data_IF_059281744702
#
_entry.id   IF_059281744702
#
_cell.length_a   1.000
_cell.length_b   1.000
_cell.length_c   1.000
_cell.angle_alpha   90.00
_cell.angle_beta   90.00
_cell.angle_gamma   90.00
#
_symmetry.space_group_name_H-M   'P 1'
#
loop_
_entity.id
_entity.type
_entity.pdbx_description
1 polymer ?
#
# COMPACT_ATOMS: atom_id res chain seq x y z
N UNK A 1 12.60 17.09 13.28
CA UNK A 1 13.11 17.99 13.70
C UNK A 1 13.60 18.07 15.20
N UNK A 2 12.61 18.79 15.67
CA UNK A 2 12.86 18.63 17.68
C UNK A 2 13.64 17.65 17.97
N UNK A 3 13.65 16.43 17.73
CA UNK A 3 15.00 15.44 18.30
C UNK A 3 16.06 15.94 17.66
N UNK A 4 16.69 16.32 16.49
CA UNK A 4 17.87 16.67 16.66
C UNK A 4 18.20 18.21 17.05
N UNK A 5 17.27 18.88 17.96
CA UNK A 5 17.25 19.99 18.56
C UNK A 5 17.46 19.91 20.53
N UNK A 6 17.46 18.43 20.09
CA UNK A 6 17.55 17.82 22.04
C UNK A 6 16.60 18.29 22.88
N UNK A 7 15.18 18.87 22.07
CA UNK A 7 13.74 19.38 22.46
C UNK A 7 12.84 18.34 22.57
N UNK A 8 13.13 17.31 23.48
CA UNK A 8 12.76 15.82 23.73
C UNK A 8 11.45 15.95 24.27
N UNK A 9 11.28 17.07 24.91
CA UNK A 9 9.73 17.13 25.37
C UNK A 9 8.25 17.57 24.53
N UNK A 10 9.35 18.44 23.41
CA UNK A 10 8.47 19.32 22.28
C UNK A 10 8.17 17.77 21.26
N UNK A 11 9.14 17.19 21.21
CA UNK A 11 9.26 15.78 20.29
C UNK A 11 8.23 14.76 20.62
N UNK A 12 8.40 14.85 21.96
CA UNK A 12 7.16 14.01 22.67
C UNK A 12 5.63 14.19 22.72
N UNK A 13 5.69 15.55 23.15
CA UNK A 13 3.80 16.11 22.76
C UNK A 13 3.83 16.06 21.24
N UNK A 14 4.79 16.62 20.38
CA UNK A 14 4.19 16.54 19.18
C UNK A 14 4.03 15.04 18.84
N UNK A 15 4.60 14.30 18.95
CA UNK A 15 4.24 12.93 18.38
C UNK A 15 3.18 11.80 18.81
N UNK A 16 2.89 12.70 20.46
CA UNK A 16 1.48 12.05 20.78
C UNK A 16 -0.07 12.64 20.23
N UNK A 17 0.62 14.12 19.18
CA UNK A 17 -0.71 14.69 18.86
C UNK A 17 -0.79 13.91 17.52
N UNK A 18 0.31 13.21 16.63
CA UNK A 18 0.42 12.97 15.31
C UNK A 18 -0.23 11.70 15.46
N UNK A 19 0.36 10.89 16.63
CA UNK A 19 -0.32 9.33 16.47
C UNK A 19 -2.11 9.65 17.12
N UNK A 20 -2.61 10.60 17.20
CA UNK A 20 -3.72 10.93 18.14
C UNK A 20 -4.78 10.72 16.63
N UNK A 21 -3.99 11.80 15.37
CA UNK A 21 -4.31 12.27 14.67
C UNK A 21 -5.00 11.49 13.39
N UNK A 22 -3.77 10.09 13.09
CA UNK A 22 -3.46 8.95 12.70
C UNK A 22 -2.51 8.32 12.81
N UNK A 23 -2.89 7.04 13.65
CA UNK A 23 -1.57 6.21 14.75
C UNK A 23 -1.21 5.31 13.23
N UNK A 24 -2.34 4.75 12.51
CA UNK A 24 -1.37 3.89 11.24
C UNK A 24 -0.33 4.47 10.36
N UNK A 25 -0.89 5.39 10.09
CA UNK A 25 0.22 6.68 9.32
C UNK A 25 1.78 7.01 9.89
N UNK A 26 1.07 6.96 10.85
CA UNK A 26 2.56 7.48 11.63
C UNK A 26 3.39 6.46 12.10
N UNK A 27 2.68 5.11 12.76
CA UNK A 27 3.47 3.88 12.66
C UNK A 27 4.25 4.05 11.91
N UNK A 28 3.72 3.33 10.63
CA UNK A 28 4.08 3.05 8.74
C UNK A 28 5.36 4.28 8.93
N UNK A 29 5.00 5.64 9.42
CA UNK A 29 6.20 6.61 8.50
C UNK A 29 7.47 6.32 9.39
N UNK A 30 7.39 5.62 10.90
CA UNK A 30 8.39 5.99 12.08
C UNK A 30 9.17 4.88 11.78
N UNK A 31 8.23 3.30 10.98
CA UNK A 31 8.90 2.33 10.83
C UNK A 31 9.86 2.25 9.50
N UNK A 32 9.40 2.86 8.47
CA UNK A 32 10.66 3.35 7.08
C UNK A 32 11.43 4.33 7.88
N UNK A 33 11.41 5.33 8.75
CA UNK A 33 12.31 6.58 9.28
C UNK A 33 13.37 5.90 9.40
N UNK A 34 12.59 4.72 11.02
CA UNK A 34 13.93 4.06 11.38
C UNK A 34 14.44 2.98 10.27
N UNK A 35 14.21 2.24 9.64
CA UNK A 35 14.98 1.20 8.61
C UNK A 35 15.93 2.10 8.10
N UNK A 36 15.64 3.30 7.58
CA UNK A 36 16.37 4.67 6.84
C UNK A 36 17.70 4.46 7.24
N UNK A 37 17.64 4.93 9.35
CA UNK A 37 18.60 5.04 9.64
C UNK A 37 19.46 4.12 10.43
N UNK A 38 18.92 3.08 10.30
CA UNK A 38 19.44 1.57 10.54
C UNK A 38 19.44 0.91 12.19
N UNK A 39 18.18 1.51 11.77
CA UNK A 39 17.56 1.45 14.08
C UNK A 39 16.35 0.50 13.80
N UNK A 40 16.97 -0.80 13.50
CA UNK A 40 16.21 -1.88 13.30
C UNK A 40 15.37 -2.30 14.58
N UNK A 41 15.58 -2.77 15.59
CA UNK A 41 15.10 -2.84 16.89
C UNK A 41 14.07 -1.74 16.87
N UNK A 42 13.96 -0.91 16.49
CA UNK A 42 13.02 0.63 16.65
C UNK A 42 11.64 0.41 15.06
N UNK A 43 12.17 0.37 14.85
CA UNK A 43 11.35 -0.02 13.35
C UNK A 43 10.24 -1.16 13.71
N UNK A 44 11.19 -2.23 14.26
CA UNK A 44 9.89 -3.46 14.29
C UNK A 44 9.47 -3.05 15.54
N UNK A 45 9.61 -2.25 16.67
CA UNK A 45 8.41 -1.34 17.69
C UNK A 45 7.38 -0.72 16.60
N UNK A 46 7.97 -0.37 15.79
CA UNK A 46 6.60 0.58 14.66
C UNK A 46 6.07 -0.28 14.17
N UNK A 47 6.40 -1.56 13.32
CA UNK A 47 5.91 -2.23 12.36
C UNK A 47 4.63 -2.94 13.32
N UNK A 48 5.36 -3.82 14.67
CA UNK A 48 4.06 -4.56 15.54
C UNK A 48 2.92 -3.22 15.95
N UNK A 49 3.12 -1.77 16.28
CA UNK A 49 2.17 -0.81 16.49
C UNK A 49 1.56 -0.84 15.13
N UNK A 50 2.15 -0.68 13.87
CA UNK A 50 1.46 -0.68 12.66
C UNK A 50 0.37 -2.00 12.27
N UNK A 51 1.26 -3.29 12.85
CA UNK A 51 0.01 -4.48 12.55
C UNK A 51 -1.14 -4.27 13.47
N UNK A 52 -0.87 -3.64 14.67
CA UNK A 52 -2.37 -3.87 15.43
C UNK A 52 -3.25 -2.86 15.04
N UNK A 53 -2.97 -1.43 14.05
CA UNK A 53 -4.17 -1.19 13.59
C UNK A 53 -4.44 -1.61 12.69
N UNK A 54 -4.02 -3.01 11.60
CA UNK A 54 -5.12 -3.56 10.56
C UNK A 54 -5.80 -4.36 10.83
N UNK A 55 -6.74 -4.81 10.51
CA UNK A 55 -7.20 -5.93 10.23
C UNK A 55 -7.15 -6.35 8.76
N UNK A 56 -8.32 -7.75 8.68
CA UNK A 56 -8.65 -8.53 7.95
C UNK A 56 -9.42 -7.86 6.53
N UNK A 57 -10.63 -6.89 7.04
CA UNK A 57 -11.41 -6.40 6.24
C UNK A 57 -10.64 -4.92 5.64
N UNK A 58 -9.91 -4.47 6.15
CA UNK A 58 -9.63 -3.18 5.77
C UNK A 58 -8.10 -3.18 6.02
N UNK A 59 -7.39 -3.72 5.31
CA UNK A 59 -5.94 -3.53 5.15
C UNK A 59 -5.35 -2.00 4.58
N UNK A 60 -4.53 -1.55 4.75
CA UNK A 60 -3.83 0.02 4.82
C UNK A 60 -3.06 -0.21 3.49
N UNK A 61 -3.07 0.08 2.52
CA UNK A 61 -2.23 -0.09 1.36
C UNK A 61 -0.80 -0.19 1.80
N UNK A 62 -0.40 1.42 2.87
CA UNK A 62 0.61 1.32 3.04
C UNK A 62 1.56 -0.32 3.55
N UNK A 63 0.63 -1.22 3.83
CA UNK A 63 0.97 -2.53 4.60
C UNK A 63 2.03 -3.23 3.14
N UNK A 64 1.69 -3.11 1.89
CA UNK A 64 2.62 -2.94 0.60
C UNK A 64 4.45 -3.17 0.77
N UNK A 65 4.63 -2.15 2.02
CA UNK A 65 5.86 -1.20 2.24
C UNK A 65 6.84 -2.42 3.56
N UNK A 66 5.88 -3.14 4.41
CA UNK A 66 6.21 -4.04 4.98
C UNK A 66 6.79 -5.23 4.34
N UNK A 67 5.41 -5.59 3.25
CA UNK A 67 5.87 -7.06 3.16
C UNK A 67 7.06 -6.76 2.35
N UNK A 68 7.03 -5.95 1.70
CA UNK A 68 8.75 -5.61 0.90
C UNK A 68 9.60 -5.79 1.65
N UNK A 69 9.85 -4.90 2.99
CA UNK A 69 10.58 -5.17 3.81
C UNK A 69 11.19 -6.49 4.56
N UNK A 70 9.97 -7.14 4.74
CA UNK A 70 9.96 -8.55 5.17
C UNK A 70 10.96 -9.53 4.08
N UNK A 71 10.75 -9.21 2.68
CA UNK A 71 11.02 -9.99 1.12
C UNK A 71 12.04 -9.34 1.07
N UNK A 72 12.42 -8.49 1.88
CA UNK A 72 13.92 -7.99 0.77
C UNK A 72 15.19 -8.25 2.62
N UNK A 73 14.21 -8.87 3.20
CA UNK A 73 15.33 -9.92 4.55
C UNK A 73 15.41 -8.70 5.41
N UNK A 74 15.01 -7.43 5.63
CA UNK A 74 15.33 -6.05 6.49
C UNK A 74 14.76 -6.54 7.65
N UNK A 75 13.98 -7.62 8.15
CA UNK A 75 13.48 -7.88 9.76
C UNK A 75 14.02 -9.04 9.88
N UNK A 76 13.81 -9.05 11.81
CA UNK A 76 14.27 -10.44 11.75
C UNK A 76 13.45 -11.02 11.27
N UNK A 77 13.47 -12.54 12.55
CA UNK A 77 12.92 -14.07 11.68
C UNK A 77 11.82 -13.82 12.62
N UNK A 78 11.95 -13.32 14.22
CA UNK A 78 10.91 -13.44 14.97
C UNK A 78 9.68 -12.47 14.19
N UNK A 79 10.18 -11.06 13.93
CA UNK A 79 9.06 -10.04 12.90
C UNK A 79 8.36 -10.79 11.79
N UNK A 80 9.00 -11.41 10.80
CA UNK A 80 8.87 -11.85 9.65
C UNK A 80 7.69 -12.94 10.11
N UNK A 81 8.12 -13.68 10.72
CA UNK A 81 7.16 -15.17 11.66
C UNK A 81 5.63 -14.31 12.09
N UNK A 82 5.82 -13.02 12.96
CA UNK A 82 4.94 -12.98 13.46
C UNK A 82 3.90 -11.89 12.43
N UNK A 83 4.54 -11.24 11.33
CA UNK A 83 3.66 -10.68 10.10
C UNK A 83 2.73 -12.07 9.53
N UNK A 84 3.44 -13.60 8.75
CA UNK A 84 3.16 -14.27 8.34
C UNK A 84 2.06 -15.15 9.29
N UNK A 85 2.27 -15.25 10.27
CA UNK A 85 1.34 -16.08 11.54
C UNK A 85 0.24 -15.05 12.02
N UNK A 86 0.39 -13.74 11.71
CA UNK A 86 -1.05 -12.43 11.61
C UNK A 86 -1.56 -12.96 9.91
N UNK A 87 -1.16 -12.83 8.98
CA UNK A 87 -1.55 -13.24 8.00
C UNK A 87 -2.01 -14.58 7.54
N UNK A 88 -1.75 -15.57 8.13
CA UNK A 88 -2.19 -16.90 8.34
C UNK A 88 -3.41 -16.58 8.60
N UNK A 89 -3.54 -15.52 10.04
CA UNK A 89 -4.86 -16.00 11.14
C UNK A 89 -6.03 -15.23 10.50
N UNK A 90 -5.27 -13.78 9.41
CA UNK A 90 -6.39 -13.08 8.25
C UNK A 90 -6.93 -13.87 7.30
N UNK A 91 -6.13 -15.04 6.66
CA UNK A 91 -6.83 -16.19 5.70
C UNK A 91 -7.60 -16.65 6.14
N UNK A 92 -7.69 -17.22 7.29
CA UNK A 92 -8.27 -17.76 7.96
C UNK A 92 -9.85 -17.48 8.33
N UNK A 93 -9.66 -15.75 8.83
CA UNK A 93 -10.98 -15.44 9.49
C UNK A 93 -11.62 -14.62 7.87
N UNK A 94 -10.96 -14.87 6.84
CA UNK A 94 -11.35 -14.20 5.11
C UNK A 94 -12.30 -15.30 4.92
N UNK A 95 -11.52 -16.55 5.35
CA UNK A 95 -12.76 -17.93 4.76
C UNK A 95 -13.50 -18.13 5.73
N UNK A 96 -13.60 -18.13 6.87
CA UNK A 96 -14.74 -18.09 7.91
C UNK A 96 -16.08 -17.62 7.65
N UNK A 97 -15.89 -15.99 7.31
CA UNK A 97 -16.73 -15.05 6.67
C UNK A 97 -17.16 -15.15 5.33
N UNK A 98 -17.85 -15.36 4.96
CA UNK A 98 -18.22 -14.84 2.94
C UNK A 98 -18.11 -13.70 3.05
N UNK A 99 -19.48 -13.31 4.03
CA UNK A 99 -19.61 -11.60 3.90
C UNK A 99 -18.40 -11.21 3.64
N UNK A 100 -17.83 -11.05 3.94
CA UNK A 100 -16.10 -10.21 4.03
C UNK A 100 -15.59 -10.31 3.07
N UNK A 101 -14.98 -11.32 2.83
CA UNK A 101 -14.81 -12.39 1.48
C UNK A 101 -15.20 -11.38 0.26
N UNK A 102 -16.93 -11.39 0.27
CA UNK A 102 -17.46 -10.82 -0.79
C UNK A 102 -17.49 -9.34 -0.55
N UNK A 103 -17.34 -8.59 0.41
CA UNK A 103 -16.93 -6.92 0.60
C UNK A 103 -15.66 -6.82 -0.37
N UNK A 104 -14.94 -7.59 0.52
CA UNK A 104 -13.41 -7.37 -0.37
C UNK A 104 -13.22 -7.24 -1.76
N UNK A 105 -14.26 -8.56 -2.24
CA UNK A 105 -14.21 -8.59 -3.67
C UNK A 105 -15.06 -7.36 -4.26
N UNK A 106 -15.48 -7.20 -3.82
CA UNK A 106 -16.59 -5.71 -4.09
C UNK A 106 -15.86 -4.82 -4.63
N UNK A 107 -14.81 -4.39 -3.42
CA UNK A 107 -13.81 -3.39 -3.30
C UNK A 107 -12.77 -3.45 -4.23
N UNK A 108 -12.53 -4.67 -4.17
CA UNK A 108 -11.89 -4.89 -6.05
C UNK A 108 -11.84 -4.08 -7.08
N UNK A 109 -13.47 -4.84 -7.24
CA UNK A 109 -13.99 -4.78 -8.43
C UNK A 109 -14.37 -3.03 -8.55
N UNK A 110 -14.68 -2.68 -7.53
CA UNK A 110 -15.23 -0.71 -7.98
C UNK A 110 -13.57 -0.57 -8.02
N UNK A 111 -12.25 -1.30 -7.41
CA UNK A 111 -11.10 -0.52 -7.70
C UNK A 111 -10.71 -0.59 -8.96
N UNK A 112 -10.91 -1.51 -9.49
CA UNK A 112 -10.72 -1.60 -11.05
C UNK A 112 -11.67 -1.50 -11.89
N UNK A 113 -12.54 -1.55 -11.61
CA UNK A 113 -13.72 -0.38 -12.24
C UNK A 113 -12.91 1.03 -12.41
N UNK A 114 -12.73 1.81 -11.65
CA UNK A 114 -12.36 3.11 -11.55
C UNK A 114 -10.90 3.22 -12.16
N UNK A 115 -10.17 1.96 -12.29
CA UNK A 115 -9.12 2.29 -13.64
C UNK A 115 -9.11 1.94 -14.58
N UNK A 116 -10.32 1.19 -15.11
CA UNK A 116 -10.93 0.95 -16.32
C UNK A 116 -11.24 2.43 -16.89
N UNK A 117 -12.09 3.13 -16.49
CA UNK A 117 -12.18 4.32 -16.45
C UNK A 117 -11.30 5.77 -16.90
N UNK A 118 -10.59 5.48 -16.13
CA UNK A 118 -9.11 5.91 -15.95
C UNK A 118 -8.30 5.74 -17.48
N UNK A 119 -8.08 4.59 -17.72
CA UNK A 119 -7.56 3.48 -18.77
C UNK A 119 -8.15 4.18 -20.37
N UNK A 120 -9.37 4.81 -20.24
CA UNK A 120 -10.28 5.16 -21.64
C UNK A 120 -9.32 6.26 -22.30
N UNK A 121 -8.69 5.67 -23.00
CA UNK A 121 -7.47 6.04 -24.42
C UNK A 121 -8.45 7.22 -25.37
N UNK A 122 -7.76 8.34 -25.32
CA UNK A 122 -8.26 9.21 -26.46
C UNK A 122 -8.25 8.44 -27.74
N UNK A 123 -6.60 7.72 -28.13
CA UNK A 123 -6.09 7.13 -29.51
C UNK A 123 -7.04 5.83 -29.85
N UNK A 124 -8.04 5.48 -28.36
CA UNK A 124 -8.78 4.25 -29.07
C UNK A 124 -9.90 4.57 -29.83
N UNK A 125 -10.39 5.70 -29.24
CA UNK A 125 -11.40 6.39 -29.88
C UNK A 125 -11.30 7.11 -31.14
N UNK A 126 -10.12 7.22 -31.76
CA UNK A 126 -9.54 7.76 -32.76
C UNK A 126 -9.52 6.09 -33.80
N UNK A 127 -8.85 5.33 -33.37
CA UNK A 127 -9.08 3.85 -34.03
C UNK A 127 -10.65 3.19 -34.58
N UNK A 128 -11.34 3.74 -33.22
CA UNK A 128 -12.69 3.39 -33.56
C UNK A 128 -13.50 3.77 -35.18
N UNK A 129 -12.93 5.26 -35.02
CA UNK A 129 -13.59 5.71 -36.31
C UNK A 129 -13.06 5.25 -37.33
N UNK A 130 -11.54 4.64 -37.67
CA UNK A 130 -11.04 4.29 -38.74
C UNK A 130 -11.19 3.18 -39.38
N UNK A 131 -12.37 2.57 -38.68
CA UNK A 131 -12.38 1.13 -38.89
C UNK A 131 -11.11 0.45 -39.23
N UNK A 132 -10.50 -0.09 -39.55
CA UNK A 132 -9.03 -0.40 -39.73
C UNK A 132 -9.12 -1.88 -39.49
N UNK A 133 -8.88 -2.38 -38.07
CA UNK A 133 -8.79 -3.85 -38.00
C UNK A 133 -10.07 -4.73 -37.65
N UNK A 134 -9.81 -5.95 -38.42
CA UNK A 134 -10.61 -6.96 -38.23
C UNK A 134 -11.04 -7.74 -37.15
N UNK A 135 -11.08 -7.34 -36.04
CA UNK A 135 -11.16 -7.73 -34.25
C UNK A 135 -11.20 -6.45 -33.45
N UNK A 136 -11.66 -5.03 -33.96
CA UNK A 136 -11.40 -3.83 -33.04
C UNK A 136 -11.93 -3.67 -31.58
N UNK A 137 -13.10 -5.51 -31.20
CA UNK A 137 -13.53 -5.01 -29.68
C UNK A 137 -12.44 -6.07 -28.99
N UNK A 138 -10.99 -6.99 -29.62
CA UNK A 138 -10.45 -7.79 -28.69
C UNK A 138 -9.03 -6.84 -28.60
N UNK A 139 -9.06 -5.91 -29.90
CA UNK A 139 -8.05 -4.87 -29.70
C UNK A 139 -8.24 -4.04 -28.35
N UNK A 140 -9.22 -3.62 -28.65
CA UNK A 140 -9.54 -2.48 -27.42
C UNK A 140 -9.40 -2.61 -26.38
N UNK A 141 -10.16 -4.14 -25.85
CA UNK A 141 -9.79 -5.08 -24.71
C UNK A 141 -8.42 -5.36 -24.40
N UNK A 142 -7.62 -5.56 -25.18
CA UNK A 142 -6.25 -5.94 -24.81
C UNK A 142 -5.71 -4.11 -25.07
N UNK A 143 -5.50 -3.75 -25.16
CA UNK A 143 -5.52 -2.08 -25.04
C UNK A 143 -5.62 -1.56 -23.59
N UNK A 144 -7.15 -1.82 -23.62
CA UNK A 144 -7.32 -1.34 -21.97
C UNK A 144 -6.55 -2.23 -20.95
N UNK A 145 -6.87 -3.23 -21.21
CA UNK A 145 -5.77 -4.46 -19.93
C UNK A 145 -4.56 -4.02 -19.95
N UNK A 146 -4.33 -3.58 -20.61
CA UNK A 146 -2.73 -3.15 -20.66
C UNK A 146 -2.29 -1.63 -20.49
N UNK A 147 -3.10 -0.66 -20.28
CA UNK A 147 -3.09 -0.08 -19.76
C UNK A 147 -3.39 -0.08 -18.16
N UNK A 148 -4.74 -0.58 -18.26
CA UNK A 148 -4.75 -0.97 -16.32
C UNK A 148 -3.87 -1.19 -15.54
N UNK A 149 -2.94 -2.31 -16.27
CA UNK A 149 -2.08 -3.20 -15.57
C UNK A 149 -0.95 -1.65 -15.78
N UNK A 150 -0.74 -1.05 -16.82
CA UNK A 150 0.41 0.11 -17.06
C UNK A 150 0.17 1.29 -15.39
N UNK A 151 -1.23 1.45 -15.44
CA UNK A 151 -1.28 2.52 -14.09
C UNK A 151 -1.58 1.68 -12.71
N UNK A 152 -1.62 0.30 -12.92
CA UNK A 152 -1.49 -0.32 -11.88
C UNK A 152 -0.12 -0.23 -11.30
N UNK A 153 1.10 -0.51 -12.36
CA UNK A 153 2.57 -0.62 -11.59
C UNK A 153 3.00 1.25 -11.61
N UNK A 154 2.60 1.87 -12.31
CA UNK A 154 2.88 3.15 -11.85
C UNK A 154 2.46 3.54 -10.44
N UNK A 155 0.62 2.96 -10.14
CA UNK A 155 0.95 3.19 -8.72
C UNK A 155 1.37 2.78 -8.09
N UNK A 156 2.03 1.47 -8.09
CA UNK A 156 2.61 1.09 -7.11
C UNK A 156 4.29 1.50 -6.99
N UNK A 157 4.73 1.61 -8.37
CA UNK A 157 5.86 2.59 -8.04
C UNK A 157 5.56 3.84 -7.48
N UNK A 158 5.08 4.56 -7.50
CA UNK A 158 4.52 5.95 -6.72
C UNK A 158 4.57 5.54 -5.04
N UNK A 159 4.00 4.73 -4.51
CA UNK A 159 3.36 3.84 -3.78
C UNK A 159 5.54 3.75 -2.87
N UNK A 160 6.54 2.75 -3.50
CA UNK A 160 7.22 2.55 -3.41
C UNK A 160 8.51 3.93 -3.39
N UNK A 161 7.93 4.83 -4.12
CA UNK A 161 8.98 6.24 -4.14
C UNK A 161 9.14 7.19 -3.58
N UNK A 162 7.31 7.39 -2.87
CA UNK A 162 7.07 8.12 -2.11
C UNK A 162 8.00 8.57 -1.10
N UNK A 163 9.12 8.27 -0.71
CA UNK A 163 9.80 8.29 0.51
C UNK A 163 10.59 10.16 0.29
N UNK A 164 11.40 10.50 -1.25
CA UNK A 164 12.22 11.30 -1.53
C UNK A 164 11.25 12.40 -1.48
N UNK A 165 9.64 12.87 -1.18
CA UNK A 165 9.88 14.12 -2.19
C UNK A 165 10.00 15.02 -0.42
N UNK A 166 11.11 15.41 -0.78
CA UNK A 166 12.08 17.00 -0.45
C UNK A 166 11.97 17.21 0.79
N UNK A 167 12.92 17.13 1.74
CA UNK A 167 13.49 17.83 2.81
C UNK A 167 14.51 19.16 1.93
N UNK A 168 14.62 19.88 1.16
CA UNK A 168 15.22 20.93 1.16
C UNK A 168 14.70 22.50 2.23
#
# INVERSE_FOLDING_TARGET
MYWYADERNNAETILQKVLTLNREKTALFFSLFCVNNERMEAAELWIAQFMQEQNAQQIYAGFILILNMMAAGFLSTEMANEISDTLTRWGSELAENPAVEEAQEDAWKNFMKGLSKQAALPEILHFKQLNVLPNQTNAEELLKGARIHELLLERLQHLMEAPDAGVK
#
